data_IF_108446534742
#
_entry.id   IF_108446534742
#
_cell.length_a   1.000
_cell.length_b   1.000
_cell.length_c   1.000
_cell.angle_alpha   90.00
_cell.angle_beta   90.00
_cell.angle_gamma   90.00
#
_symmetry.space_group_name_H-M   'P 1'
#
loop_
_entity.id
_entity.type
_entity.pdbx_description
1 polymer ?
#
# COMPACT_ATOMS: atom_id res chain seq x y z
N UNK A 1 46.15 -38.68 -6.31
CA UNK A 1 44.53 -40.06 -6.27
C UNK A 1 44.77 -41.44 -6.47
N UNK A 2 44.53 -41.68 -4.91
CA UNK A 2 44.42 -43.23 -4.69
C UNK A 2 43.28 -44.03 -4.93
N UNK A 3 42.12 -42.93 -5.35
CA UNK A 3 40.55 -43.80 -5.33
C UNK A 3 39.79 -43.29 -6.38
N UNK A 4 39.34 -43.85 -7.22
CA UNK A 4 38.27 -43.73 -7.93
C UNK A 4 36.81 -43.93 -7.41
N UNK A 5 36.01 -42.80 -8.17
CA UNK A 5 34.61 -42.82 -7.70
C UNK A 5 33.63 -42.83 -8.79
N UNK A 6 32.74 -43.98 -8.94
CA UNK A 6 31.54 -43.85 -10.07
C UNK A 6 30.59 -43.61 -9.42
N UNK A 7 29.91 -42.67 -10.20
CA UNK A 7 28.54 -42.07 -9.89
C UNK A 7 27.69 -42.28 -11.11
N UNK A 8 26.71 -42.84 -10.30
CA UNK A 8 25.43 -43.45 -11.49
C UNK A 8 24.43 -42.79 -11.50
N UNK A 9 24.12 -42.38 -12.69
CA UNK A 9 22.37 -42.15 -12.70
C UNK A 9 21.73 -42.36 -13.30
N UNK A 10 20.44 -43.15 -12.47
CA UNK A 10 19.77 -44.15 -13.03
C UNK A 10 18.33 -43.76 -12.95
N UNK A 11 18.12 -43.13 -14.53
CA UNK A 11 16.48 -42.87 -14.65
C UNK A 11 15.39 -43.16 -14.32
N UNK A 12 14.57 -42.57 -13.74
CA UNK A 12 12.82 -42.94 -12.59
C UNK A 12 12.31 -42.21 -13.08
N UNK A 13 10.86 -42.41 -12.89
CA UNK A 13 9.91 -41.51 -13.28
C UNK A 13 9.40 -40.69 -12.00
N UNK A 14 10.49 -40.06 -10.94
CA UNK A 14 9.91 -39.40 -10.36
C UNK A 14 10.59 -38.04 -10.59
N UNK A 15 10.20 -36.99 -10.78
CA UNK A 15 11.09 -35.69 -11.04
C UNK A 15 11.70 -35.50 -9.71
N UNK A 16 12.87 -34.90 -10.19
CA UNK A 16 13.97 -34.31 -9.03
C UNK A 16 13.40 -32.82 -8.38
N UNK A 17 13.51 -32.78 -7.08
CA UNK A 17 13.25 -31.66 -6.72
C UNK A 17 13.56 -31.79 -5.17
N UNK A 18 14.26 -30.11 -5.21
CA UNK A 18 15.08 -29.73 -3.91
C UNK A 18 16.54 -30.61 -3.93
N UNK A 19 16.90 -31.25 -2.64
CA UNK A 19 17.71 -31.84 -1.96
C UNK A 19 17.52 -33.40 -2.58
N UNK A 20 18.54 -33.93 -3.60
CA UNK A 20 18.11 -35.32 -4.12
C UNK A 20 19.23 -36.30 -2.84
N UNK A 21 18.98 -36.93 -2.72
CA UNK A 21 20.24 -37.76 -1.67
C UNK A 21 20.60 -38.78 -2.70
N UNK A 22 22.22 -39.20 -2.30
CA UNK A 22 23.16 -39.86 -3.12
C UNK A 22 23.71 -40.69 -2.45
N UNK A 23 22.94 -42.17 -3.33
CA UNK A 23 23.24 -43.53 -2.24
C UNK A 23 24.61 -44.05 -2.47
N UNK A 24 25.07 -44.32 -1.48
CA UNK A 24 26.89 -44.43 -1.08
C UNK A 24 26.73 -46.09 -1.00
N UNK A 25 27.47 -46.35 -1.88
CA UNK A 25 27.74 -48.14 -1.73
C UNK A 25 29.06 -48.45 -1.26
N UNK A 26 29.27 -49.24 -0.20
CA UNK A 26 30.38 -50.07 0.02
C UNK A 26 30.82 -51.66 0.21
N UNK A 27 30.99 -52.60 -0.35
CA UNK A 27 31.22 -54.08 -0.05
C UNK A 27 29.55 -54.45 -1.35
N UNK A 28 29.34 -53.89 -2.07
CA UNK A 28 28.15 -53.76 -2.98
C UNK A 28 27.14 -53.40 -2.32
N UNK A 29 27.11 -52.96 -0.60
CA UNK A 29 25.63 -53.04 0.22
C UNK A 29 25.46 -51.24 0.17
N UNK A 30 24.61 -51.09 0.43
CA UNK A 30 24.04 -49.75 0.61
C UNK A 30 24.37 -49.19 2.36
N UNK A 31 25.07 -48.15 2.37
CA UNK A 31 25.53 -47.62 3.95
C UNK A 31 25.41 -46.07 3.19
N UNK A 32 25.00 -45.72 4.72
CA UNK A 32 25.00 -44.36 5.14
C UNK A 32 26.66 -43.52 5.66
N UNK A 33 26.73 -42.67 5.37
CA UNK A 33 27.68 -41.64 6.01
C UNK A 33 27.38 -41.37 7.63
N UNK A 34 28.41 -41.51 8.79
CA UNK A 34 28.40 -41.60 9.99
C UNK A 34 28.30 -39.90 10.23
N UNK A 35 29.18 -38.94 9.47
CA UNK A 35 28.84 -37.69 9.71
C UNK A 35 28.20 -36.73 8.46
N UNK A 36 27.15 -37.69 8.13
CA UNK A 36 26.64 -36.73 7.10
C UNK A 36 25.76 -37.28 5.94
N UNK A 37 25.28 -36.80 4.94
CA UNK A 37 24.74 -37.42 3.97
C UNK A 37 25.19 -36.69 2.51
N UNK A 38 25.51 -37.51 1.19
CA UNK A 38 25.78 -36.52 -0.11
C UNK A 38 24.43 -36.42 -0.85
N UNK A 39 24.25 -35.41 -1.41
CA UNK A 39 22.93 -35.07 -1.88
C UNK A 39 23.09 -33.90 -3.21
N UNK A 40 22.06 -33.86 -4.04
CA UNK A 40 22.63 -32.96 -5.06
C UNK A 40 20.81 -32.18 -5.60
N UNK A 41 21.31 -30.62 -5.42
CA UNK A 41 20.10 -29.86 -5.56
C UNK A 41 19.46 -29.57 -7.14
N UNK A 42 18.59 -29.99 -7.71
CA UNK A 42 18.17 -29.36 -8.76
C UNK A 42 16.72 -29.75 -9.01
N UNK A 43 15.99 -28.86 -9.50
CA UNK A 43 15.12 -29.27 -10.42
C UNK A 43 15.07 -29.48 -11.33
N UNK A 44 14.33 -30.96 -11.67
CA UNK A 44 14.08 -31.49 -12.97
C UNK A 44 13.27 -32.32 -12.90
N UNK A 45 12.38 -31.91 -14.55
CA UNK A 45 10.97 -33.14 -14.52
C UNK A 45 11.60 -34.39 -15.08
N UNK A 46 13.13 -34.76 -15.56
CA UNK A 46 13.36 -36.53 -15.61
C UNK A 46 13.85 -36.31 -14.26
N UNK A 47 13.31 -37.65 -13.48
CA UNK A 47 14.04 -38.27 -12.76
C UNK A 47 15.08 -39.28 -12.48
N UNK A 48 16.30 -39.16 -11.97
CA UNK A 48 17.22 -39.87 -11.26
C UNK A 48 17.17 -40.19 -9.90
N UNK A 49 18.18 -40.90 -9.93
CA UNK A 49 18.51 -41.96 -8.73
C UNK A 49 20.14 -41.78 -8.71
N UNK A 50 20.54 -40.86 -7.68
CA UNK A 50 21.82 -41.13 -7.40
C UNK A 50 22.49 -42.11 -6.88
N UNK A 51 23.44 -42.79 -7.18
CA UNK A 51 24.49 -43.80 -6.83
C UNK A 51 26.08 -43.28 -6.38
N UNK A 52 26.59 -43.72 -5.36
CA UNK A 52 28.13 -43.23 -5.90
C UNK A 52 28.73 -44.62 -5.32
N UNK A 53 29.92 -45.09 -6.00
CA UNK A 53 30.12 -46.60 -5.38
C UNK A 53 32.00 -46.34 -5.56
N UNK A 54 32.95 -46.61 -4.59
CA UNK A 54 34.29 -46.85 -4.41
C UNK A 54 34.68 -47.56 -3.25
N UNK A 55 36.09 -47.72 -3.97
CA UNK A 55 36.94 -48.90 -2.96
C UNK A 55 37.52 -48.18 -1.73
N UNK A 56 37.28 -47.05 -2.06
CA UNK A 56 37.18 -45.75 -1.17
C UNK A 56 36.21 -46.54 0.39
N UNK A 57 35.01 -46.39 0.06
CA UNK A 57 34.17 -46.48 1.18
C UNK A 57 34.26 -47.92 1.86
N UNK A 58 35.11 -48.77 1.20
CA UNK A 58 35.24 -50.58 1.40
C UNK A 58 36.29 -50.18 2.55
N UNK A 59 37.22 -49.57 2.65
CA UNK A 59 38.06 -49.38 3.67
C UNK A 59 37.67 -48.65 4.77
N UNK A 60 36.45 -47.76 4.75
CA UNK A 60 35.99 -47.12 6.10
C UNK A 60 34.33 -47.89 6.55
N UNK A 61 33.74 -48.85 5.53
CA UNK A 61 32.52 -49.02 6.37
C UNK A 61 33.23 -50.13 7.59
N UNK A 62 31.85 -49.84 8.74
CA UNK A 62 31.76 -50.74 9.62
C UNK A 62 31.69 -52.38 9.17
N UNK A 63 31.99 -53.17 10.54
CA UNK A 63 32.01 -54.86 10.20
C UNK A 63 30.59 -54.78 9.69
N UNK A 64 29.53 -53.89 10.11
CA UNK A 64 28.31 -54.64 9.28
C UNK A 64 27.62 -54.39 8.43
N UNK A 65 28.50 -53.13 7.70
CA UNK A 65 28.40 -52.81 6.11
C UNK A 65 27.53 -51.68 6.34
N UNK A 66 27.03 -51.18 7.41
CA UNK A 66 25.82 -50.62 7.65
C UNK A 66 26.51 -49.03 7.33
N UNK A 67 27.70 -48.43 8.05
CA UNK A 67 28.17 -47.20 8.05
C UNK A 67 29.56 -46.61 7.55
N UNK A 68 29.62 -45.74 7.05
CA UNK A 68 31.34 -45.50 6.23
C UNK A 68 31.35 -44.00 6.82
N UNK A 69 32.46 -44.72 8.01
CA UNK A 69 32.95 -43.41 8.60
C UNK A 69 34.09 -42.46 8.49
N UNK A 70 33.64 -41.65 7.73
CA UNK A 70 34.46 -41.29 6.54
C UNK A 70 34.93 -39.59 7.37
N UNK A 71 36.29 -38.86 7.40
CA UNK A 71 35.96 -37.34 7.66
C UNK A 71 35.50 -36.16 6.83
N UNK A 72 35.28 -35.21 7.85
CA UNK A 72 34.40 -34.26 7.31
C UNK A 72 34.73 -33.66 5.73
N UNK A 73 36.29 -33.40 5.65
CA UNK A 73 36.69 -32.69 4.95
C UNK A 73 36.97 -33.50 3.95
N UNK A 74 36.91 -35.07 3.69
CA UNK A 74 36.79 -36.00 2.77
C UNK A 74 35.45 -36.08 1.89
N UNK A 75 34.03 -35.74 2.80
CA UNK A 75 32.74 -36.12 2.61
C UNK A 75 32.81 -34.63 1.51
N UNK A 76 33.40 -33.31 2.15
CA UNK A 76 33.50 -31.66 1.50
C UNK A 76 33.63 -31.98 0.10
N UNK A 77 35.25 -32.83 0.16
CA UNK A 77 35.62 -32.85 -1.02
C UNK A 77 34.90 -33.42 -2.03
N UNK A 78 34.47 -34.71 -1.74
CA UNK A 78 33.46 -35.64 -2.50
C UNK A 78 32.63 -34.95 -3.23
N UNK A 79 31.51 -34.40 -2.25
CA UNK A 79 30.63 -33.54 -2.39
C UNK A 79 30.85 -32.16 -3.98
N UNK A 80 31.94 -31.44 -3.22
CA UNK A 80 32.08 -30.55 -4.06
C UNK A 80 32.60 -31.21 -5.94
N UNK A 81 33.18 -31.91 -5.66
CA UNK A 81 33.50 -33.09 -7.18
C UNK A 81 31.89 -33.40 -7.74
N UNK A 82 31.31 -34.27 -7.04
CA UNK A 82 30.13 -34.27 -7.29
C UNK A 82 28.90 -33.62 -7.72
N UNK A 83 28.97 -31.72 -7.39
CA UNK A 83 28.28 -30.51 -7.63
C UNK A 83 29.06 -30.46 -9.16
N UNK A 84 30.13 -30.48 -9.03
CA UNK A 84 31.12 -30.00 -10.44
C UNK A 84 30.77 -30.92 -11.35
N UNK A 85 30.40 -32.72 -11.57
CA UNK A 85 30.10 -32.89 -12.76
C UNK A 85 28.55 -33.21 -12.77
N UNK A 86 28.01 -32.71 -11.66
CA UNK A 86 26.17 -32.86 -11.90
C UNK A 86 26.15 -31.77 -12.52
N UNK A 87 26.52 -30.62 -12.03
CA UNK A 87 26.06 -28.97 -12.63
C UNK A 87 26.59 -29.09 -14.34
N UNK A 88 27.99 -29.71 -14.77
CA UNK A 88 27.90 -29.93 -15.92
C UNK A 88 27.44 -30.76 -16.98
N UNK A 89 26.67 -32.16 -15.85
CA UNK A 89 25.55 -32.81 -16.88
C UNK A 89 23.95 -32.27 -16.66
N UNK A 90 23.52 -31.11 -15.81
CA UNK A 90 22.30 -30.93 -15.92
C UNK A 90 22.29 -29.20 -16.19
N UNK A 91 23.76 -28.95 -16.41
CA UNK A 91 23.60 -27.24 -17.11
C UNK A 91 22.36 -26.65 -18.11
N UNK A 92 21.95 -27.48 -19.24
CA UNK A 92 20.60 -26.62 -19.90
C UNK A 92 19.30 -27.03 -19.10
N UNK A 93 19.45 -27.63 -17.48
CA UNK A 93 17.92 -27.91 -17.32
C UNK A 93 18.00 -26.64 -15.58
N UNK A 94 19.85 -26.23 -15.52
CA UNK A 94 19.95 -25.40 -14.66
C UNK A 94 20.06 -23.83 -15.26
N UNK A 95 20.28 -23.72 -16.25
CA UNK A 95 20.06 -22.38 -17.54
C UNK A 95 18.00 -22.08 -17.44
N UNK A 96 17.68 -23.43 -18.06
CA UNK A 96 16.26 -23.13 -17.76
C UNK A 96 15.30 -22.73 -16.06
N UNK A 97 16.09 -23.20 -15.67
CA UNK A 97 15.16 -23.16 -13.83
C UNK A 97 15.72 -21.96 -13.57
N UNK A 98 16.87 -21.22 -14.35
CA UNK A 98 17.20 -19.82 -13.75
C UNK A 98 16.44 -19.12 -14.73
N UNK A 99 16.49 -19.20 -15.74
CA UNK A 99 15.32 -18.00 -16.97
C UNK A 99 13.94 -18.26 -15.97
N UNK A 100 13.07 -19.30 -15.83
CA UNK A 100 11.99 -19.46 -15.13
C UNK A 100 11.96 -18.45 -13.79
N UNK A 101 13.14 -18.51 -13.13
CA UNK A 101 13.57 -17.88 -11.81
C UNK A 101 13.04 -16.44 -12.19
N UNK A 102 14.29 -15.81 -13.05
CA UNK A 102 14.46 -14.51 -13.74
C UNK A 102 12.48 -14.06 -13.93
N UNK A 103 12.28 -15.09 -14.84
CA UNK A 103 10.68 -14.17 -14.89
C UNK A 103 9.65 -14.54 -13.79
N UNK A 104 10.03 -14.99 -12.76
CA UNK A 104 9.04 -15.27 -11.52
C UNK A 104 9.94 -14.11 -10.28
N UNK A 105 10.50 -13.39 -10.69
CA UNK A 105 11.82 -12.34 -10.17
C UNK A 105 10.56 -11.22 -10.61
N UNK A 106 10.76 -11.11 -11.66
CA UNK A 106 10.38 -9.84 -12.34
C UNK A 106 8.84 -9.77 -12.49
N UNK A 107 7.59 -10.96 -11.88
CA UNK A 107 6.60 -10.68 -11.56
C UNK A 107 6.58 -10.20 -10.27
N UNK A 108 7.00 -10.98 -9.46
CA UNK A 108 7.01 -10.86 -7.92
C UNK A 108 7.93 -8.79 -7.89
N UNK A 109 8.72 -8.42 -8.65
CA UNK A 109 9.09 -6.94 -8.75
C UNK A 109 8.03 -6.10 -8.77
N UNK A 110 7.15 -6.18 -10.05
CA UNK A 110 5.65 -5.64 -10.41
C UNK A 110 4.85 -5.60 -9.77
N UNK A 111 4.63 -6.22 -8.56
CA UNK A 111 3.38 -7.17 -7.82
C UNK A 111 3.88 -6.24 -5.93
N UNK A 112 5.36 -6.34 -6.05
CA UNK A 112 5.84 -5.77 -4.69
C UNK A 112 6.59 -5.20 -4.77
N UNK A 113 6.73 -4.22 -5.12
CA UNK A 113 7.47 -2.75 -5.12
C UNK A 113 8.58 -2.96 -3.65
N UNK A 114 7.45 -2.80 -2.76
CA UNK A 114 7.92 -2.24 -1.85
C UNK A 114 8.37 -3.21 -0.59
N UNK A 115 8.45 -4.34 -1.52
CA UNK A 115 9.62 -5.63 -1.18
C UNK A 115 10.95 -6.43 -1.42
N UNK A 116 10.75 -5.18 -2.96
CA UNK A 116 11.86 -5.59 -3.58
C UNK A 116 13.08 -4.97 -3.11
N UNK A 117 12.88 -4.05 -2.10
CA UNK A 117 13.97 -3.41 -1.12
C UNK A 117 15.13 -4.71 -0.45
N UNK A 118 14.09 -5.56 0.04
CA UNK A 118 14.88 -6.69 0.69
C UNK A 118 15.02 -7.92 0.27
N UNK A 119 15.20 -7.91 -1.76
CA UNK A 119 15.38 -8.95 -2.03
C UNK A 119 16.58 -8.95 -2.56
N UNK A 120 17.78 -10.39 -2.12
CA UNK A 120 19.02 -10.21 -2.53
C UNK A 120 19.30 -10.93 -4.05
N UNK A 121 18.90 -10.21 -4.95
CA UNK A 121 18.69 -11.10 -6.14
C UNK A 121 20.11 -12.04 -6.86
N UNK A 122 21.42 -11.45 -6.14
CA UNK A 122 22.30 -12.52 -6.38
C UNK A 122 22.46 -13.64 -6.06
N UNK A 123 22.18 -14.08 -4.77
CA UNK A 123 21.67 -15.30 -3.82
C UNK A 123 20.26 -16.04 -5.00
N UNK A 124 19.61 -14.93 -5.77
CA UNK A 124 18.38 -15.85 -6.22
C UNK A 124 18.82 -16.02 -7.47
N UNK A 125 19.94 -15.23 -8.54
CA UNK A 125 20.01 -15.74 -9.66
C UNK A 125 21.99 -17.08 -9.66
N UNK A 126 21.70 -17.30 -8.44
CA UNK A 126 23.00 -18.46 -8.54
C UNK A 126 21.86 -19.67 -8.26
N UNK A 127 20.76 -19.19 -7.54
CA UNK A 127 20.55 -20.65 -7.42
C UNK A 127 19.59 -21.78 -8.57
N UNK A 128 20.18 -23.02 -8.17
CA UNK A 128 20.25 -24.31 -9.31
C UNK A 128 18.51 -24.58 -9.71
N UNK A 129 17.78 -24.25 -8.39
CA UNK A 129 16.10 -25.03 -8.63
C UNK A 129 15.48 -23.50 -9.11
N UNK A 130 14.57 -23.74 -9.10
CA UNK A 130 13.58 -22.35 -9.65
C UNK A 130 12.76 -22.21 -8.40
N UNK A 131 13.40 -20.82 -8.26
CA UNK A 131 12.80 -20.08 -6.99
C UNK A 131 11.17 -19.47 -7.08
N UNK A 132 10.36 -20.03 -6.42
CA UNK A 132 9.21 -19.62 -6.71
C UNK A 132 8.15 -18.22 -6.07
N UNK A 133 7.67 -17.78 -7.34
CA UNK A 133 7.24 -16.05 -6.12
C UNK A 133 6.90 -16.07 -5.06
N UNK A 134 6.46 -17.18 -4.77
CA UNK A 134 5.97 -17.32 -3.15
C UNK A 134 7.16 -17.07 -2.42
N UNK A 135 8.04 -17.81 -2.59
CA UNK A 135 9.53 -18.07 -1.49
C UNK A 135 9.82 -16.71 -1.57
N UNK A 136 10.06 -16.20 -2.70
CA UNK A 136 10.77 -14.88 -2.72
C UNK A 136 9.45 -13.67 -1.92
N UNK A 137 8.59 -13.84 -1.66
CA UNK A 137 7.56 -12.97 -0.77
C UNK A 137 7.94 -13.40 0.63
N UNK A 138 8.30 -14.55 0.82
CA UNK A 138 8.72 -14.79 2.06
C UNK A 138 9.77 -14.68 2.87
N UNK A 139 10.99 -14.76 1.77
CA UNK A 139 12.48 -13.76 2.04
C UNK A 139 12.51 -12.99 1.88
N UNK A 140 11.39 -12.24 1.50
CA UNK A 140 11.71 -10.45 1.50
C UNK A 140 11.00 -10.20 2.40
N UNK A 141 9.87 -10.55 2.97
CA UNK A 141 9.34 -10.28 4.29
C UNK A 141 9.65 -10.70 5.04
N UNK A 142 10.93 -11.74 5.43
CA UNK A 142 11.51 -11.93 6.74
C UNK A 142 12.77 -11.17 6.70
N UNK A 143 13.17 -10.72 5.56
CA UNK A 143 14.40 -9.97 5.55
C UNK A 143 14.39 -8.33 5.98
N UNK A 144 12.90 -8.20 5.51
CA UNK A 144 12.38 -6.72 5.88
C UNK A 144 12.16 -6.67 7.65
N UNK A 145 11.67 -8.18 8.17
CA UNK A 145 11.23 -8.24 9.87
C UNK A 145 12.64 -8.17 10.41
N UNK A 146 13.60 -8.54 9.84
CA UNK A 146 14.97 -8.63 10.42
C UNK A 146 15.35 -7.51 10.67
N UNK A 147 15.79 -6.99 9.68
CA UNK A 147 16.35 -4.78 9.75
C UNK A 147 14.74 -4.43 10.22
N UNK A 148 13.74 -4.37 10.33
CA UNK A 148 12.48 -3.60 11.06
C UNK A 148 13.14 -3.65 12.51
N UNK A 149 13.35 -5.05 13.17
CA UNK A 149 13.72 -5.31 14.40
C UNK A 149 14.49 -4.88 14.90
N UNK A 150 16.00 -4.68 14.07
CA UNK A 150 17.50 -3.98 14.00
C UNK A 150 16.65 -2.62 14.71
N UNK A 151 16.39 -2.25 13.41
CA UNK A 151 16.18 -0.55 13.98
C UNK A 151 15.42 -0.44 15.08
N UNK A 152 14.26 -0.81 15.67
CA UNK A 152 13.30 -0.79 16.64
C UNK A 152 14.64 -1.31 18.02
N UNK A 153 15.17 -1.84 18.22
CA UNK A 153 16.28 -2.31 18.50
C UNK A 153 17.34 -1.36 19.03
N UNK A 154 17.80 -0.65 18.37
CA UNK A 154 18.67 0.10 18.39
C UNK A 154 17.77 1.68 18.56
N UNK A 155 16.73 1.79 18.38
CA UNK A 155 16.28 3.56 18.50
C UNK A 155 16.40 3.04 20.12
N UNK A 156 15.66 1.68 20.55
CA UNK A 156 16.08 1.57 22.35
C UNK A 156 17.06 1.96 23.19
N UNK A 157 18.40 1.47 22.37
CA UNK A 157 19.27 2.03 22.97
C UNK A 157 19.88 3.24 22.93
N UNK A 158 19.27 4.13 21.66
CA UNK A 158 19.81 5.38 21.62
C UNK A 158 18.71 6.35 22.32
N UNK A 159 18.20 5.93 22.81
CA UNK A 159 17.30 6.49 23.76
C UNK A 159 17.92 6.64 24.98
N UNK A 160 18.43 5.46 25.92
CA UNK A 160 18.85 5.14 27.11
C UNK A 160 20.40 6.27 27.14
N UNK A 161 21.39 6.53 26.03
CA UNK A 161 22.48 6.52 26.19
C UNK A 161 23.03 8.11 25.35
N UNK A 162 21.39 8.81 25.09
CA UNK A 162 22.41 10.07 24.57
C UNK A 162 22.81 10.44 23.53
N UNK A 163 23.51 9.45 22.71
CA UNK A 163 24.50 9.00 21.40
C UNK A 163 23.80 9.06 20.71
N UNK A 164 24.35 10.49 19.85
CA UNK A 164 23.92 10.70 18.15
C UNK A 164 24.19 9.65 17.22
N UNK A 165 24.04 8.77 17.62
CA UNK A 165 24.71 7.72 16.33
C UNK A 165 23.90 7.83 15.54
N UNK A 166 23.99 7.99 14.17
CA UNK A 166 23.94 7.57 12.76
C UNK A 166 23.42 6.96 12.17
N UNK A 167 22.65 5.88 12.92
CA UNK A 167 21.69 4.99 12.47
C UNK A 167 20.56 5.21 11.00
N UNK A 168 20.20 6.54 11.51
CA UNK A 168 19.22 7.32 10.35
C UNK A 168 19.73 7.26 8.77
N UNK A 169 20.99 6.92 8.87
CA UNK A 169 21.63 7.42 7.67
C UNK A 169 22.08 5.85 6.86
N UNK A 170 21.77 4.94 8.24
CA UNK A 170 22.20 3.24 7.28
C UNK A 170 21.16 3.25 6.38
N UNK A 171 21.83 2.18 5.18
CA UNK A 171 21.25 1.72 4.23
C UNK A 171 19.94 0.64 4.04
N UNK A 172 19.68 0.56 5.51
CA UNK A 172 19.10 -0.14 5.94
C UNK A 172 17.79 0.43 6.64
N UNK A 173 17.84 1.60 7.22
CA UNK A 173 16.69 2.68 7.85
C UNK A 173 16.49 3.45 5.98
N UNK A 174 17.38 3.82 5.24
CA UNK A 174 16.30 4.04 4.04
C UNK A 174 15.73 3.54 3.17
N UNK A 175 16.39 1.60 3.39
CA UNK A 175 15.09 0.78 2.50
C UNK A 175 14.09 0.28 3.17
N UNK A 176 13.49 0.88 4.78
CA UNK A 176 12.64 0.93 5.53
C UNK A 176 11.26 2.01 5.18
N UNK A 177 12.18 3.34 5.50
CA UNK A 177 11.53 4.35 5.00
C UNK A 177 11.10 4.48 3.75
N UNK A 178 11.65 4.17 2.84
CA UNK A 178 11.54 4.02 1.05
C UNK A 178 10.10 2.84 0.77
N UNK A 179 10.61 1.71 1.77
CA UNK A 179 9.37 1.11 1.24
C UNK A 179 7.91 1.31 2.14
N UNK A 180 7.90 1.78 3.38
CA UNK A 180 6.78 2.67 3.72
C UNK A 180 6.39 3.86 3.10
N UNK A 181 7.13 4.63 2.45
CA UNK A 181 6.80 5.72 1.50
C UNK A 181 6.03 5.21 0.14
N UNK A 182 6.55 4.23 0.02
CA UNK A 182 5.97 3.45 -1.67
C UNK A 182 4.40 2.91 -1.33
N UNK A 183 4.49 2.21 -0.02
CA UNK A 183 2.71 1.98 0.36
C UNK A 183 2.15 2.95 0.80
N UNK A 184 2.15 4.25 1.28
CA UNK A 184 1.98 4.89 0.88
C UNK A 184 1.41 6.05 0.11
N UNK A 185 2.46 5.76 -1.32
CA UNK A 185 2.27 6.86 -2.47
C UNK A 185 0.80 5.75 -3.53
N UNK A 186 1.33 3.96 -2.97
CA UNK A 186 0.29 3.09 -3.79
C UNK A 186 -0.86 3.35 -3.19
N UNK A 187 -0.81 3.66 -1.65
CA UNK A 187 -2.43 3.87 -1.27
C UNK A 187 -2.92 5.04 -2.06
N UNK A 188 -2.46 5.90 -2.25
CA UNK A 188 -3.00 7.19 -2.59
C UNK A 188 -3.05 6.77 -4.05
N UNK A 189 -2.69 6.74 -4.68
CA UNK A 189 -2.49 6.12 -6.47
C UNK A 189 -4.51 5.08 -6.73
N UNK A 190 -3.99 4.31 -5.41
CA UNK A 190 -5.42 3.34 -5.54
C UNK A 190 -6.42 4.03 -5.04
N UNK A 191 -6.71 4.92 -4.17
CA UNK A 191 -7.70 5.71 -3.73
C UNK A 191 -8.16 6.47 -5.01
N UNK A 192 -6.99 7.37 -5.72
CA UNK A 192 -7.79 8.12 -6.62
C UNK A 192 -8.05 7.32 -7.96
N UNK A 193 -7.55 6.38 -8.94
CA UNK A 193 -7.95 5.59 -9.25
C UNK A 193 -9.51 4.66 -9.26
N UNK A 194 -9.92 4.68 -7.31
CA UNK A 194 -11.25 4.28 -7.24
C UNK A 194 -12.11 5.53 -7.66
N UNK A 195 -11.79 6.45 -7.10
CA UNK A 195 -12.40 7.75 -7.11
C UNK A 195 -12.53 7.99 -8.69
N UNK A 196 -11.83 8.30 -9.92
CA UNK A 196 -11.88 8.24 -11.06
C UNK A 196 -13.11 6.98 -11.53
N UNK A 197 -13.02 6.10 -11.24
CA UNK A 197 -14.00 5.09 -11.76
C UNK A 197 -15.13 5.46 -10.81
N UNK A 198 -15.25 5.63 -9.95
CA UNK A 198 -16.75 6.66 -9.03
C UNK A 198 -17.20 7.55 -10.02
N UNK A 199 -16.46 8.22 -10.45
CA UNK A 199 -16.73 9.64 -11.10
C UNK A 199 -17.12 9.31 -12.48
N UNK A 200 -16.77 8.69 -13.37
CA UNK A 200 -16.90 8.00 -14.78
C UNK A 200 -18.16 7.12 -14.39
N UNK A 201 -18.51 6.51 -13.95
CA UNK A 201 -19.83 5.68 -13.13
C UNK A 201 -21.00 6.67 -13.06
N UNK A 202 -20.68 7.93 -12.14
CA UNK A 202 -21.55 9.16 -12.07
C UNK A 202 -22.17 9.43 -13.53
N UNK A 203 -20.91 9.69 -14.17
CA UNK A 203 -21.83 10.62 -15.64
C UNK A 203 -22.35 9.27 -16.40
N UNK A 204 -21.72 8.51 -16.73
CA UNK A 204 -22.47 7.45 -17.64
C UNK A 204 -23.59 6.95 -17.18
N UNK A 205 -24.14 6.31 -15.97
CA UNK A 205 -25.31 6.05 -15.31
C UNK A 205 -26.66 6.75 -14.86
N UNK A 206 -26.59 8.11 -14.99
CA UNK A 206 -27.29 9.40 -14.95
C UNK A 206 -27.85 9.49 -13.56
N UNK A 207 -29.22 10.02 -13.06
CA UNK A 207 -29.62 10.90 -11.97
C UNK A 207 -29.92 9.72 -10.86
N UNK A 208 -29.96 8.48 -11.20
CA UNK A 208 -30.80 7.33 -10.47
C UNK A 208 -30.15 6.59 -9.18
N UNK A 209 -28.86 6.52 -9.18
CA UNK A 209 -28.16 5.82 -7.96
C UNK A 209 -27.26 6.91 -6.69
N UNK A 210 -28.32 6.88 -5.36
CA UNK A 210 -27.77 7.55 -4.50
C UNK A 210 -26.78 6.40 -3.38
N UNK A 211 -26.59 5.16 -3.98
CA UNK A 211 -25.54 4.42 -3.61
C UNK A 211 -24.42 4.73 -3.61
N UNK A 212 -24.02 5.82 -5.53
CA UNK A 212 -22.86 6.46 -5.60
C UNK A 212 -22.57 7.69 -4.24
N UNK A 213 -23.01 8.36 -4.52
CA UNK A 213 -23.02 9.59 -3.23
C UNK A 213 -22.30 8.47 -1.68
N UNK A 214 -22.92 7.32 -1.87
CA UNK A 214 -23.06 6.89 -0.12
C UNK A 214 -21.36 6.83 -0.30
N UNK A 215 -21.34 5.87 -1.47
CA UNK A 215 -19.78 5.21 -1.57
C UNK A 215 -18.14 6.20 -1.93
N UNK A 216 -18.90 7.45 -2.19
CA UNK A 216 -17.91 8.86 -2.53
C UNK A 216 -17.78 9.10 -0.78
N UNK A 217 -18.82 9.25 -0.64
CA UNK A 217 -18.58 10.04 0.92
C UNK A 217 -17.43 8.62 1.95
N UNK A 218 -17.88 7.58 1.70
CA UNK A 218 -17.39 6.58 2.51
C UNK A 218 -15.87 6.71 2.09
N UNK A 219 -15.39 7.20 0.81
CA UNK A 219 -13.78 7.22 0.28
C UNK A 219 -13.14 7.96 0.90
N UNK A 220 -14.02 9.30 1.07
CA UNK A 220 -13.40 10.33 1.70
C UNK A 220 -13.53 10.03 3.81
N UNK A 221 -14.08 9.86 4.35
CA UNK A 221 -14.59 9.52 5.48
C UNK A 221 -16.06 8.51 6.01
N UNK A 222 -15.39 7.58 6.77
CA UNK A 222 -16.43 6.61 6.99
C UNK A 222 -17.46 6.92 7.48
N UNK A 223 -18.94 7.31 7.03
CA UNK A 223 -20.22 7.61 7.54
C UNK A 223 -20.45 7.40 9.08
N UNK A 224 -20.29 8.29 10.18
CA UNK A 224 -20.62 8.06 11.50
C UNK A 224 -19.24 8.26 12.39
N UNK A 225 -18.20 8.24 11.33
CA UNK A 225 -16.52 8.29 12.19
C UNK A 225 -16.78 9.66 12.52
N UNK A 226 -15.67 9.44 13.81
CA UNK A 226 -15.24 10.68 14.11
C UNK A 226 -13.82 10.53 14.77
N UNK A 227 -12.98 11.20 13.91
CA UNK A 227 -11.51 11.25 14.31
C UNK A 227 -11.46 12.41 15.64
N UNK A 228 -10.68 11.31 16.63
CA UNK A 228 -10.18 12.22 17.91
C UNK A 228 -9.05 12.12 18.12
N UNK A 229 -8.27 11.29 17.56
CA UNK A 229 -6.71 11.69 18.20
C UNK A 229 -5.49 10.67 17.26
N UNK A 230 -4.49 10.66 16.95
CA UNK A 230 -3.54 9.67 16.43
C UNK A 230 -3.80 7.99 17.16
N UNK A 231 -4.41 7.85 17.43
CA UNK A 231 -4.42 6.23 18.32
C UNK A 231 -5.77 5.78 17.34
N UNK A 232 -6.48 6.48 16.88
CA UNK A 232 -7.80 5.93 16.42
C UNK A 232 -7.18 5.10 14.67
N UNK A 233 -6.17 5.15 14.69
CA UNK A 233 -5.80 4.42 13.23
C UNK A 233 -6.49 3.56 12.89
N UNK A 234 -7.52 2.71 13.45
CA UNK A 234 -8.75 1.79 12.45
C UNK A 234 -9.65 3.15 11.75
N UNK A 235 -9.33 4.09 11.90
CA UNK A 235 -10.25 5.28 10.60
C UNK A 235 -9.09 5.61 9.71
N UNK A 236 -9.01 4.85 8.95
CA UNK A 236 -8.29 5.45 7.65
C UNK A 236 -9.50 6.43 6.85
N UNK A 237 -8.89 7.66 6.79
CA UNK A 237 -9.64 8.50 5.73
C UNK A 237 -9.19 9.01 4.36
N UNK A 238 -9.47 9.52 3.63
CA UNK A 238 -8.75 9.98 2.60
C UNK A 238 -9.26 11.46 2.56
N UNK A 239 -9.51 12.56 3.27
CA UNK A 239 -9.13 13.62 3.83
C UNK A 239 -8.33 14.51 2.77
N UNK A 240 -7.34 13.81 2.66
CA UNK A 240 -6.18 14.41 2.14
C UNK A 240 -6.68 15.17 0.28
N UNK A 241 -7.41 14.69 -0.39
CA UNK A 241 -8.28 14.78 -1.79
C UNK A 241 -8.28 15.85 -1.62
N UNK A 242 -8.98 16.24 -0.73
CA UNK A 242 -9.42 17.87 -0.45
C UNK A 242 -8.23 18.38 -0.18
N UNK A 243 -7.36 18.25 0.47
CA UNK A 243 -5.44 19.41 0.84
C UNK A 243 -4.78 18.06 2.07
N UNK A 244 -3.85 18.38 1.39
CA UNK A 244 -2.72 17.90 2.17
C UNK A 244 -2.66 17.97 3.57
N UNK A 245 -2.95 19.11 4.04
CA UNK A 245 -3.38 19.40 5.39
C UNK A 245 -3.85 18.71 6.57
N UNK A 246 -5.18 17.88 5.63
CA UNK A 246 -5.56 17.15 6.40
C UNK A 246 -5.02 15.02 5.51
N UNK A 247 -3.91 14.84 6.10
CA UNK A 247 -3.09 13.78 5.60
C UNK A 247 -3.40 13.20 7.37
N UNK A 248 -3.54 11.58 7.07
CA UNK A 248 -3.53 10.52 8.25
C UNK A 248 -2.36 11.21 9.03
N UNK A 249 -1.14 11.73 8.86
CA UNK A 249 -0.49 12.10 9.66
C UNK A 249 0.00 13.36 10.29
N UNK A 250 -1.48 13.98 10.01
CA UNK A 250 -1.46 15.39 10.59
C UNK A 250 -2.50 15.17 12.03
N UNK A 251 -2.08 15.65 13.22
CA UNK A 251 -2.59 15.59 14.37
C UNK A 251 -3.30 17.29 14.59
N UNK A 252 -3.52 17.83 13.45
CA UNK A 252 -3.98 19.37 13.87
C UNK A 252 -5.22 19.11 13.51
N UNK A 253 -6.37 18.78 13.10
CA UNK A 253 -7.45 18.73 13.20
C UNK A 253 -8.34 17.41 13.45
N UNK A 254 -9.77 17.48 13.46
CA UNK A 254 -10.74 16.48 14.09
C UNK A 254 -11.61 16.53 12.94
N UNK A 255 -11.93 15.46 12.61
CA UNK A 255 -13.24 15.24 11.83
C UNK A 255 -14.18 14.32 12.17
N UNK A 256 -15.68 15.04 11.82
CA UNK A 256 -16.58 14.04 12.45
C UNK A 256 -18.05 14.26 11.07
N UNK A 257 -17.88 12.60 10.70
CA UNK A 257 -18.70 12.18 9.27
C UNK A 257 -20.35 11.79 10.30
N UNK A 258 -21.60 12.64 9.55
CA UNK A 258 -22.59 12.18 9.79
C UNK A 258 -22.86 10.70 9.79
N UNK A 259 -24.45 10.57 10.54
CA UNK A 259 -25.02 9.18 10.18
C UNK A 259 -25.89 9.33 8.72
N UNK A 260 -25.92 8.29 7.76
CA UNK A 260 -27.00 7.90 7.10
C UNK A 260 -28.53 8.29 7.55
N UNK A 261 -29.30 9.86 6.80
CA UNK A 261 -30.22 10.23 7.16
C UNK A 261 -31.08 11.46 8.15
N UNK A 262 -29.39 11.63 8.76
CA UNK A 262 -29.43 13.51 9.90
C UNK A 262 -29.58 14.53 8.45
N UNK A 263 -30.28 15.51 9.09
CA UNK A 263 -30.46 16.73 8.67
C UNK A 263 -29.62 17.53 9.08
N UNK A 264 -27.97 17.01 8.63
CA UNK A 264 -26.32 17.75 8.85
C UNK A 264 -25.63 17.44 7.70
N UNK A 265 -24.41 18.28 7.79
CA UNK A 265 -23.42 18.24 6.68
C UNK A 265 -23.00 17.19 7.16
N UNK A 266 -22.48 16.52 5.83
CA UNK A 266 -21.75 14.91 5.53
C UNK A 266 -20.79 14.98 6.44
N UNK A 267 -19.54 15.81 6.20
CA UNK A 267 -18.69 15.85 7.41
C UNK A 267 -18.17 17.33 7.96
N UNK A 268 -17.70 17.44 9.10
CA UNK A 268 -17.44 18.57 9.49
C UNK A 268 -15.69 18.23 10.19
N UNK A 269 -14.78 19.62 9.86
CA UNK A 269 -13.39 19.45 10.18
C UNK A 269 -12.99 20.95 10.50
N UNK A 270 -12.52 20.82 12.13
CA UNK A 270 -12.14 21.53 12.99
C UNK A 270 -10.60 22.05 13.42
N UNK A 271 -10.30 22.43 14.27
CA UNK A 271 -9.21 22.20 14.88
C UNK A 271 -8.79 21.66 15.88
N UNK A 272 -7.79 21.02 16.47
CA UNK A 272 -8.23 19.60 17.52
C UNK A 272 -8.16 20.41 18.81
N UNK A 273 -7.97 21.53 19.67
CA UNK A 273 -8.25 22.29 20.61
C UNK A 273 -8.54 23.30 20.72
N UNK A 274 -9.94 23.27 21.86
CA UNK A 274 -10.57 24.70 21.89
C UNK A 274 -10.07 25.91 21.89
N UNK A 275 -9.42 26.01 22.22
CA UNK A 275 -8.59 27.68 22.25
C UNK A 275 -8.28 28.07 20.68
N UNK A 276 -8.14 27.20 20.02
CA UNK A 276 -6.95 26.92 19.05
C UNK A 276 -8.16 26.75 17.66
N UNK A 277 -9.45 26.31 18.38
CA UNK A 277 -10.93 26.23 17.43
C UNK A 277 -11.15 27.77 16.46
N UNK A 278 -10.48 28.29 15.45
CA UNK A 278 -11.23 29.31 14.88
C UNK A 278 -12.00 29.02 13.38
N UNK A 279 -11.60 27.88 13.20
CA UNK A 279 -12.21 27.72 11.63
C UNK A 279 -12.71 26.61 12.23
N UNK A 280 -13.98 26.70 10.93
CA UNK A 280 -14.84 24.91 10.74
C UNK A 280 -14.80 24.94 9.45
N UNK A 281 -14.66 23.95 8.86
CA UNK A 281 -14.83 23.70 7.45
C UNK A 281 -15.90 22.75 7.48
N UNK A 282 -16.82 22.89 6.69
CA UNK A 282 -18.34 22.17 6.41
C UNK A 282 -18.24 21.48 5.01
N UNK A 283 -18.33 20.35 5.17
CA UNK A 283 -18.36 19.58 3.82
C UNK A 283 -19.50 18.54 3.16
N UNK A 284 -19.76 19.28 2.33
CA UNK A 284 -21.18 18.65 1.47
C UNK A 284 -20.83 17.64 -0.12
N UNK A 285 -21.56 16.48 0.39
CA UNK A 285 -21.12 15.88 -0.97
C UNK A 285 -22.40 15.91 -1.61
N UNK A 286 -22.79 15.95 -2.89
CA UNK A 286 -24.03 15.74 -3.99
C UNK A 286 -23.79 15.23 -4.56
N UNK A 287 -24.85 14.43 -4.90
CA UNK A 287 -25.02 13.18 -5.86
C UNK A 287 -25.75 13.39 -6.98
N UNK A 288 -27.32 13.80 -6.61
CA UNK A 288 -28.07 14.89 -7.74
C UNK A 288 -29.20 15.10 -7.04
N UNK A 289 -29.65 15.86 -7.50
CA UNK A 289 -30.91 15.79 -7.76
C UNK A 289 -31.85 15.11 -8.12
N UNK A 290 -31.82 14.32 -6.78
CA UNK A 290 -33.53 13.56 -6.74
C UNK A 290 -34.49 15.43 -6.29
N UNK A 291 -35.27 15.30 -7.42
CA UNK A 291 -36.32 16.42 -7.22
C UNK A 291 -36.83 15.59 -5.62
N UNK A 292 -36.50 16.31 -4.88
CA UNK A 292 -37.58 16.04 -3.27
C UNK A 292 -39.15 16.14 -3.75
N UNK A 293 -39.31 14.90 -4.08
CA UNK A 293 -40.63 14.84 -4.25
C UNK A 293 -41.82 15.78 -3.03
N UNK A 294 -42.69 16.23 -3.82
CA UNK A 294 -43.73 17.21 -3.09
C UNK A 294 -43.14 18.15 -2.02
N UNK A 295 -43.43 19.17 -2.72
CA UNK A 295 -43.94 20.86 -1.82
C UNK A 295 -42.68 21.34 -1.48
N UNK A 296 -41.63 20.74 -0.85
CA UNK A 296 -40.33 22.04 -1.04
C UNK A 296 -39.75 22.59 -1.93
N UNK A 297 -39.73 24.19 -1.75
CA UNK A 297 -38.87 24.44 -2.34
C UNK A 297 -37.18 24.34 -2.20
N UNK A 298 -37.00 24.12 -3.76
CA UNK A 298 -35.74 23.21 -4.04
C UNK A 298 -34.44 24.37 -3.55
N UNK A 299 -34.02 23.83 -2.40
CA UNK A 299 -32.49 24.50 -1.74
C UNK A 299 -31.96 23.91 -2.19
N UNK A 300 -30.86 25.41 -3.10
CA UNK A 300 -30.05 25.36 -3.73
C UNK A 300 -28.41 24.67 -2.42
N UNK A 301 -27.42 24.09 -3.20
CA UNK A 301 -26.40 23.39 -2.21
C UNK A 301 -26.05 24.62 -1.27
N UNK A 302 -25.69 25.82 -2.04
CA UNK A 302 -25.23 26.94 -0.87
C UNK A 302 -25.77 27.13 -0.07
N UNK A 303 -27.34 27.49 0.01
CA UNK A 303 -28.31 27.42 0.82
C UNK A 303 -28.74 26.08 2.16
N UNK A 304 -28.43 25.81 1.52
CA UNK A 304 -28.00 24.57 2.11
C UNK A 304 -26.60 24.23 3.16
N UNK A 305 -25.56 24.64 3.37
CA UNK A 305 -24.34 24.42 3.67
C UNK A 305 -24.41 25.72 4.51
N UNK A 306 -25.00 27.09 3.79
CA UNK A 306 -25.51 28.15 5.05
C UNK A 306 -26.52 27.77 6.42
N UNK A 307 -27.31 26.89 6.11
CA UNK A 307 -28.21 26.46 6.74
C UNK A 307 -27.68 24.92 8.06
N UNK A 308 -26.50 24.35 7.52
CA UNK A 308 -25.56 23.97 8.27
C UNK A 308 -24.76 24.77 9.25
N UNK A 309 -24.03 25.61 8.81
CA UNK A 309 -23.32 26.72 9.37
C UNK A 309 -24.21 27.56 10.66
N UNK A 310 -24.87 27.92 10.54
CA UNK A 310 -26.37 28.56 11.32
C UNK A 310 -26.43 27.10 12.41
N UNK A 311 -26.76 25.83 12.02
CA UNK A 311 -27.65 24.94 12.92
C UNK A 311 -25.97 24.79 13.85
N UNK A 312 -24.95 24.83 13.23
CA UNK A 312 -23.35 24.71 13.74
C UNK A 312 -23.64 25.44 14.64
N UNK A 313 -23.67 27.23 14.50
CA UNK A 313 -23.52 28.24 15.24
C UNK A 313 -24.34 27.95 16.47
N UNK A 314 -25.79 27.60 16.62
CA UNK A 314 -26.64 27.77 17.77
C UNK A 314 -26.65 26.55 18.22
N UNK A 315 -25.96 25.05 17.47
CA UNK A 315 -25.78 24.24 18.67
C UNK A 315 -24.31 23.52 18.59
N UNK A 316 -23.12 24.41 18.77
CA UNK A 316 -21.81 23.78 18.52
C UNK A 316 -21.41 22.06 19.01
N UNK A 317 -21.92 22.66 20.18
CA UNK A 317 -21.93 21.04 21.58
C UNK A 317 -22.16 20.02 19.87
N UNK A 318 -23.21 20.01 19.75
CA UNK A 318 -23.53 18.75 18.94
C UNK A 318 -22.52 17.95 17.73
N UNK A 319 -21.16 19.25 17.46
CA UNK A 319 -20.24 18.57 15.97
C UNK A 319 -19.24 18.59 17.12
N UNK A 320 -18.98 19.28 17.98
CA UNK A 320 -17.82 19.70 18.99
C UNK A 320 -18.17 19.37 20.13
N UNK A 321 -17.49 18.59 21.05
CA UNK A 321 -17.47 17.93 22.64
C UNK A 321 -17.61 19.09 23.31
N UNK A 322 -17.71 20.33 23.55
CA UNK A 322 -17.48 21.41 24.28
C UNK A 322 -17.69 22.75 23.70
N UNK A 323 -17.99 23.61 24.55
CA UNK A 323 -18.29 24.94 24.04
C UNK A 323 -17.17 25.92 24.01
N UNK A 324 -17.59 26.50 22.85
CA UNK A 324 -16.67 27.71 21.43
C UNK A 324 -17.41 29.33 21.53
N UNK A 325 -16.43 29.48 21.51
CA UNK A 325 -17.24 31.33 21.01
C UNK A 325 -17.76 31.35 19.49
N UNK A 326 -18.99 30.89 19.20
CA UNK A 326 -19.21 30.63 17.66
C UNK A 326 -19.15 31.93 17.08
N UNK A 327 -18.94 33.22 17.27
CA UNK A 327 -18.78 34.76 16.85
C UNK A 327 -17.22 34.79 16.19
N UNK A 328 -16.31 34.06 17.25
CA UNK A 328 -14.78 34.53 16.87
C UNK A 328 -14.56 33.29 15.59
N UNK A 329 -15.49 32.21 14.99
CA UNK A 329 -14.97 31.02 14.20
C UNK A 329 -15.36 31.60 12.64
N UNK A 330 -14.19 31.43 11.55
CA UNK A 330 -14.20 31.41 10.67
C UNK A 330 -15.14 30.16 10.05
N UNK A 331 -16.02 30.83 9.09
CA UNK A 331 -17.00 29.50 8.34
C UNK A 331 -16.45 29.17 7.33
N UNK A 332 -15.97 28.17 6.33
CA UNK A 332 -15.54 28.16 5.53
C UNK A 332 -16.88 26.76 4.83
N UNK A 333 -16.87 26.43 3.37
CA UNK A 333 -17.92 25.87 2.75
C UNK A 333 -17.27 25.16 1.64
N UNK A 334 -17.24 23.39 1.73
CA UNK A 334 -17.01 22.76 0.72
C UNK A 334 -17.67 21.95 -0.19
N UNK A 335 -18.33 22.19 -1.33
CA UNK A 335 -19.20 21.44 -1.75
C UNK A 335 -18.43 20.72 -3.02
N UNK A 336 -18.94 19.06 -3.01
CA UNK A 336 -18.59 18.61 -4.09
C UNK A 336 -19.73 17.89 -4.86
N UNK A 337 -19.38 18.21 -5.99
CA UNK A 337 -20.95 18.03 -6.75
C UNK A 337 -20.38 17.70 -7.84
N UNK A 338 -21.37 17.18 -8.96
CA UNK A 338 -20.88 16.91 -10.28
C UNK A 338 -20.95 18.08 -11.31
N UNK A 339 -19.95 18.50 -12.21
CA UNK A 339 -20.03 19.49 -13.10
C UNK A 339 -21.90 20.29 -13.80
N UNK A 340 -22.09 19.34 -13.97
CA UNK A 340 -23.97 19.32 -14.44
C UNK A 340 -24.73 20.21 -13.33
N UNK A 341 -24.35 19.92 -12.25
CA UNK A 341 -25.24 20.02 -10.67
C UNK A 341 -24.65 21.61 -10.22
N UNK A 342 -23.58 21.93 -10.78
CA UNK A 342 -23.12 22.97 -10.30
C UNK A 342 -22.73 24.31 -11.09
N UNK A 343 -23.72 23.38 -12.69
CA UNK A 343 -24.02 25.02 -13.54
C UNK A 343 -25.70 24.86 -13.39
N UNK A 344 -26.22 23.61 -13.22
CA UNK A 344 -27.58 24.06 -12.72
C UNK A 344 -28.01 25.15 -11.37
N UNK A 345 -26.65 25.35 -10.37
CA UNK A 345 -26.65 26.01 -9.18
C UNK A 345 -26.89 27.45 -9.91
N UNK A 346 -25.18 27.67 -10.47
CA UNK A 346 -25.05 28.56 -10.97
C UNK A 346 -26.27 29.46 -12.11
N UNK A 347 -26.70 28.71 -12.79
CA UNK A 347 -27.81 29.08 -13.81
C UNK A 347 -29.20 29.59 -12.96
N UNK A 348 -28.93 28.92 -11.71
CA UNK A 348 -30.28 29.47 -10.71
C UNK A 348 -30.51 30.99 -10.79
N UNK A 349 -31.80 31.60 -10.63
CA UNK A 349 -31.87 33.27 -10.52
C UNK A 349 -31.31 33.85 -8.88
N UNK A 350 -31.25 33.20 -8.27
CA UNK A 350 -30.54 33.18 -6.72
C UNK A 350 -29.31 32.85 -7.06
N UNK A 351 -28.44 32.66 -7.88
CA UNK A 351 -27.30 32.47 -8.13
C UNK A 351 -26.21 33.99 -8.45
N UNK A 352 -27.31 34.67 -9.25
CA UNK A 352 -26.73 35.56 -10.38
C UNK A 352 -25.97 36.67 -9.60
N UNK A 353 -24.81 36.16 -9.95
CA UNK A 353 -23.46 37.16 -9.93
C UNK A 353 -23.08 37.24 -8.47
N UNK A 354 -22.53 36.11 -7.71
CA UNK A 354 -22.56 35.77 -6.65
C UNK A 354 -21.37 34.68 -6.98
N UNK A 355 -21.17 34.30 -8.22
CA UNK A 355 -19.64 33.24 -8.20
C UNK A 355 -18.60 33.70 -8.66
N UNK A 356 -17.48 33.63 -8.29
CA UNK A 356 -16.16 33.41 -8.93
C UNK A 356 -15.69 32.70 -9.36
N UNK A 357 -15.06 31.66 -10.42
CA UNK A 357 -14.49 31.12 -11.05
C UNK A 357 -12.83 30.92 -9.74
N UNK A 358 -12.42 29.82 -9.31
CA UNK A 358 -11.73 29.35 -9.15
C UNK A 358 -10.29 29.05 -10.06
N UNK A 359 -9.49 29.67 -10.02
CA UNK A 359 -8.21 30.02 -10.70
C UNK A 359 -7.80 28.76 -11.21
N UNK A 360 -7.28 28.77 -12.50
CA UNK A 360 -7.13 27.06 -13.08
C UNK A 360 -7.60 25.88 -13.28
N UNK A 361 -9.31 26.16 -12.93
CA UNK A 361 -9.92 25.10 -12.81
C UNK A 361 -11.70 25.59 -13.69
N UNK A 362 -12.29 24.67 -14.33
CA UNK A 362 -12.66 25.01 -14.95
C UNK A 362 -14.50 24.99 -14.92
N UNK A 363 -14.59 23.94 -13.95
CA UNK A 363 -15.67 23.63 -13.14
C UNK A 363 -15.83 23.94 -11.69
N UNK A 364 -15.65 24.74 -11.27
CA UNK A 364 -15.18 25.19 -9.39
C UNK A 364 -14.86 26.91 -9.33
N UNK A 365 -15.81 26.82 -8.26
CA UNK A 365 -16.51 28.10 -8.20
C UNK A 365 -16.27 28.60 -6.48
N UNK A 366 -16.15 29.73 -6.48
CA UNK A 366 -16.29 30.18 -4.82
C UNK A 366 -17.38 31.18 -4.66
N UNK A 367 -17.83 31.47 -3.63
CA UNK A 367 -18.32 32.99 -3.02
C UNK A 367 -18.27 33.24 -1.54
N UNK A 368 -18.55 34.60 -1.23
CA UNK A 368 -18.13 34.84 -0.31
C UNK A 368 -19.80 35.34 0.16
N UNK A 369 -20.38 34.53 1.25
CA UNK A 369 -21.68 34.73 1.40
C UNK A 369 -21.69 34.95 2.98
N UNK A 370 -22.75 35.00 3.67
CA UNK A 370 -23.22 35.09 4.51
C UNK A 370 -24.59 34.07 5.37
N UNK A 371 -24.64 34.10 6.57
CA UNK A 371 -25.62 33.65 7.08
C UNK A 371 -26.43 34.26 8.04
N UNK A 372 -27.71 34.05 8.26
CA UNK A 372 -28.60 34.64 9.36
C UNK A 372 -28.86 34.53 10.39
N UNK A 373 -28.47 34.69 11.42
CA UNK A 373 -28.79 33.91 13.29
C UNK A 373 -30.16 34.93 13.61
N UNK A 374 -30.81 33.69 13.70
CA UNK A 374 -32.26 33.86 13.84
C UNK A 374 -32.99 34.37 12.97
N UNK A 375 -32.67 34.54 11.85
CA UNK A 375 -33.49 35.14 10.45
C UNK A 375 -33.23 36.35 10.35
N UNK A 376 -32.69 37.14 10.97
CA UNK A 376 -32.51 38.26 11.79
C UNK A 376 -31.10 39.18 10.62
N UNK A 377 -32.11 39.77 9.89
CA UNK A 377 -30.82 40.50 8.54
C UNK A 377 -29.44 41.33 9.22
N UNK A 378 -29.45 41.72 10.53
CA UNK A 378 -29.06 42.56 11.19
C UNK A 378 -27.69 41.75 11.76
N UNK A 379 -27.85 40.71 11.98
CA UNK A 379 -26.86 39.46 12.63
C UNK A 379 -26.72 38.57 11.79
N UNK A 380 -25.62 38.83 10.75
CA UNK A 380 -25.23 37.92 9.81
C UNK A 380 -24.06 37.83 10.37
N UNK A 381 -23.17 36.20 9.67
CA UNK A 381 -22.16 35.96 10.14
C UNK A 381 -21.23 35.74 8.84
N UNK A 382 -20.29 35.78 8.12
CA UNK A 382 -19.63 35.66 6.99
C UNK A 382 -19.55 34.10 7.04
N UNK A 383 -19.53 33.45 5.29
CA UNK A 383 -19.00 31.91 4.70
C UNK A 383 -18.87 31.97 3.75
N UNK A 384 -17.29 31.97 3.37
CA UNK A 384 -16.75 31.57 2.40
C UNK A 384 -17.07 30.60 1.61
N UNK A 385 -17.58 29.93 0.93
CA UNK A 385 -18.13 28.67 0.07
C UNK A 385 -17.58 28.22 -1.15
N UNK A 386 -17.03 27.02 -1.66
CA UNK A 386 -16.16 26.63 -2.68
C UNK A 386 -16.83 25.49 -3.42
N UNK A 387 -17.12 25.71 -4.65
CA UNK A 387 -17.78 24.28 -5.81
C UNK A 387 -17.05 23.81 -6.01
N UNK A 388 -16.53 22.48 -5.64
CA UNK A 388 -15.45 21.71 -6.57
C UNK A 388 -16.46 21.03 -7.40
N UNK A 389 -16.38 20.46 -8.83
CA UNK A 389 -16.44 19.47 -9.37
C UNK A 389 -15.64 18.38 -8.99
N UNK A 390 -16.21 17.05 -9.14
CA UNK A 390 -15.52 16.27 -8.45
C UNK A 390 -14.81 15.61 -9.69
N UNK A 391 -14.47 16.06 -10.77
CA UNK A 391 -13.36 16.00 -11.97
C UNK A 391 -12.05 16.59 -11.43
N UNK A 392 -12.68 18.03 -10.87
CA UNK A 392 -11.39 19.29 -10.67
C UNK A 392 -10.88 18.67 -9.57
N UNK A 393 -11.58 18.34 -8.23
CA UNK A 393 -10.86 17.85 -6.97
C UNK A 393 -9.64 16.54 -7.40
N UNK A 394 -10.37 15.49 -8.38
CA UNK A 394 -9.65 14.66 -8.49
C UNK A 394 -8.55 14.90 -9.30
N UNK A 395 -8.67 15.82 -10.62
CA UNK A 395 -7.60 16.51 -10.95
C UNK A 395 -6.32 17.28 -10.08
N UNK A 396 -6.81 18.11 -9.38
CA UNK A 396 -6.11 18.73 -8.29
C UNK A 396 -5.29 17.87 -7.42
N UNK A 397 -6.15 17.02 -6.37
CA UNK A 397 -5.43 15.27 -5.96
C UNK A 397 -4.82 14.89 -6.71
N UNK A 398 -5.05 14.50 -8.09
CA UNK A 398 -3.92 13.66 -8.59
C UNK A 398 -2.15 14.46 -9.15
N UNK A 399 -2.48 15.70 -9.33
CA UNK A 399 -1.52 16.95 -10.04
C UNK A 399 -0.39 16.71 -8.74
N UNK A 400 -0.97 17.23 -7.25
CA UNK A 400 -0.39 17.09 -5.99
C UNK A 400 0.98 15.84 -5.96
N UNK A 401 -0.08 14.64 -6.02
CA UNK A 401 0.76 13.29 -6.00
C UNK A 401 1.26 13.04 -7.73
N UNK A 402 1.32 13.48 -8.41
CA UNK A 402 1.93 13.27 -9.84
C UNK A 402 3.44 13.29 -9.49
N UNK A 403 4.03 13.69 -9.21
CA UNK A 403 5.65 13.58 -9.05
C UNK A 403 5.82 12.57 -8.16
N UNK A 404 5.51 12.81 -7.07
CA UNK A 404 5.70 11.13 -6.03
C UNK A 404 5.45 9.64 -7.06
N UNK A 405 4.00 9.72 -8.00
CA UNK A 405 3.72 8.81 -8.93
C UNK A 405 4.88 8.24 -9.86
N UNK A 406 5.66 9.32 -10.13
CA UNK A 406 6.27 9.64 -11.70
C UNK A 406 7.66 9.03 -10.42
N UNK A 407 8.43 9.19 -9.41
CA UNK A 407 9.03 9.04 -9.47
C UNK A 407 9.31 7.63 -8.75
N UNK A 408 8.39 6.97 -8.07
CA UNK A 408 8.30 5.59 -7.86
C UNK A 408 7.90 4.84 -9.29
N UNK A 409 7.45 5.09 -10.43
CA UNK A 409 7.66 4.49 -11.63
C UNK A 409 8.91 4.20 -11.92
N UNK A 410 9.80 5.37 -12.09
CA UNK A 410 11.32 5.90 -12.60
C UNK A 410 12.08 4.93 -12.08
N UNK A 411 12.00 4.62 -10.56
CA UNK A 411 13.00 3.33 -10.12
C UNK A 411 12.22 2.13 -10.42
N UNK A 412 11.06 1.76 -10.44
CA UNK A 412 10.65 0.67 -11.01
C UNK A 412 10.82 0.36 -12.21
N UNK A 413 10.60 1.18 -13.34
CA UNK A 413 10.15 0.87 -15.17
C UNK A 413 11.76 1.02 -15.42
N UNK A 414 12.79 0.37 -14.91
CA UNK A 414 14.21 0.52 -15.77
C UNK A 414 13.96 -0.33 -16.90
N UNK A 415 13.30 -0.84 -17.39
CA UNK A 415 12.98 -1.61 -18.64
C UNK A 415 11.62 -1.69 -19.51
N UNK A 416 10.32 -0.71 -19.20
CA UNK A 416 9.43 -1.72 -19.64
C UNK A 416 8.78 0.13 -20.59
N UNK A 417 9.80 0.72 -21.18
CA UNK A 417 10.00 1.56 -22.73
C UNK A 417 10.19 1.10 -23.85
N UNK A 418 10.24 -0.25 -24.25
CA UNK A 418 10.00 -0.96 -25.73
C UNK A 418 9.11 -1.98 -25.30
N UNK A 419 8.10 -1.41 -25.81
CA UNK A 419 7.12 -2.13 -27.18
C UNK A 419 6.13 -1.39 -27.36
#
# INVERSE_FOLDING_TARGET
>A
NKYSFILWLIKNNKPMHGDNPIICFARNLRASLSNGHLSYSVDNREGYTLYLTSIFFDEYVDTKGERIDVSCDDIICIQNKINEILDNKFKKVIEQNRKETQRNLKNFKSRYPSLDLFVNEGRIAEEKNVVKESDIVKSAINEKGRIEKAFWTQIDKDEEQDEDNSFSDSEDCQKLLNSSLQVYVKHRESVLRRLKTLINKYEEEGDNKPELEATIHELFLKRGATLNNSSDINHLHNLWILDDRFTIFSNNFKAKSTKSGQAQSDIYIWADAPEKTKQILILELKSTTKAHNAGNIHEGMVAQVKRYANDFYNNPTKVLNWDVNVDNIQYHGIILARKSDIKKELSSPQASGRYESIPFLENSFYCDDAFFIDGDPRHKIGIRIELYSYEDIYQLASDRNSVFFKLLRREFDLECDQI
#
